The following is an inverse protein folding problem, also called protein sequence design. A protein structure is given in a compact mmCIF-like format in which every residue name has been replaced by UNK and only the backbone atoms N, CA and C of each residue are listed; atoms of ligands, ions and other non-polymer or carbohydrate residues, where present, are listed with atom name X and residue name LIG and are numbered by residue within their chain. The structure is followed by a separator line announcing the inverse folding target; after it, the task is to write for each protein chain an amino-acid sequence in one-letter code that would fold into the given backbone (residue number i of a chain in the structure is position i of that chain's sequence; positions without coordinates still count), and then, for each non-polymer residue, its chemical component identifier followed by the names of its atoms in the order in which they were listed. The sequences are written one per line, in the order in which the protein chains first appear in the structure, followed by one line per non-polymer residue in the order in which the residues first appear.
data_IF_833249615952
#
_entry.id   IF_833249615952
#
_cell.length_a   1.000
_cell.length_b   1.000
_cell.length_c   1.000
_cell.angle_alpha   90.00
_cell.angle_beta   90.00
_cell.angle_gamma   90.00
#
_symmetry.space_group_name_H-M   'P 1'
#
loop_
_entity.id
_entity.type
_entity.pdbx_description
1 polymer ?
#
# COMPACT_ATOMS: atom_id res chain seq x y z
N UNK A 1 3.14 40.20 2.64
CA UNK A 1 2.81 40.17 1.03
C UNK A 1 2.46 38.65 0.60
N UNK A 2 0.96 38.93 0.67
CA UNK A 2 0.47 37.60 -0.20
C UNK A 2 0.87 37.27 -1.52
N UNK A 3 1.48 36.31 -2.11
CA UNK A 3 1.94 35.99 -3.00
C UNK A 3 0.53 35.77 -3.66
N UNK A 4 -0.09 36.39 -4.55
CA UNK A 4 -1.19 35.96 -5.20
C UNK A 4 -0.59 35.04 -6.30
N UNK A 5 -0.56 33.67 -6.56
CA UNK A 5 -0.70 32.70 -6.96
C UNK A 5 -1.82 33.33 -8.35
N UNK A 6 -1.06 32.91 -9.60
CA UNK A 6 -1.69 32.87 -10.58
C UNK A 6 -3.11 32.55 -10.77
N UNK A 7 -4.01 32.91 -11.30
CA UNK A 7 -5.40 32.21 -11.88
C UNK A 7 -5.06 30.84 -12.11
N UNK A 8 -4.28 31.25 -13.44
CA UNK A 8 -4.46 29.85 -14.10
C UNK A 8 -3.49 27.84 -13.17
N UNK A 9 -2.51 28.97 -12.64
CA UNK A 9 -1.51 28.30 -11.50
C UNK A 9 -2.15 27.46 -10.73
N UNK A 10 -3.34 28.49 -9.92
CA UNK A 10 -4.23 27.61 -8.86
C UNK A 10 -4.85 26.27 -9.71
N UNK A 11 -5.67 26.93 -10.82
CA UNK A 11 -6.80 25.93 -11.18
C UNK A 11 -5.44 24.18 -11.87
N UNK A 12 -4.69 24.51 -12.43
CA UNK A 12 -3.61 23.41 -12.65
C UNK A 12 -3.34 22.72 -11.09
N UNK A 13 -2.79 23.20 -10.58
CA UNK A 13 -2.89 22.53 -8.77
C UNK A 13 -3.93 21.42 -8.32
N UNK A 14 -5.53 22.34 -8.20
CA UNK A 14 -6.34 21.39 -8.34
C UNK A 14 -6.62 20.62 -8.79
N UNK A 15 -6.11 20.64 -10.11
CA UNK A 15 -6.67 19.11 -10.72
C UNK A 15 -5.58 17.86 -10.34
N UNK A 16 -4.28 18.50 -10.49
CA UNK A 16 -3.19 17.28 -10.05
C UNK A 16 -4.16 17.08 -8.53
N UNK A 17 -4.46 17.55 -7.68
CA UNK A 17 -4.86 17.28 -5.88
C UNK A 17 -5.63 16.22 -5.77
N UNK A 18 -6.75 16.80 -7.28
CA UNK A 18 -7.75 15.90 -7.42
C UNK A 18 -7.50 14.55 -8.39
N UNK A 19 -6.38 14.08 -8.75
CA UNK A 19 -6.17 13.00 -9.30
C UNK A 19 -5.09 11.94 -8.43
N UNK A 20 -4.44 12.95 -7.84
CA UNK A 20 -3.27 12.65 -6.67
C UNK A 20 -3.80 11.83 -5.93
N UNK A 21 -4.72 12.15 -5.04
CA UNK A 21 -5.49 11.76 -3.77
C UNK A 21 -5.68 10.60 -3.87
N UNK A 22 -6.64 9.95 -5.48
CA UNK A 22 -7.30 8.79 -5.11
C UNK A 22 -6.32 7.95 -5.38
N UNK A 23 -5.14 8.11 -6.15
CA UNK A 23 -4.17 7.04 -6.84
C UNK A 23 -3.04 6.67 -5.19
N UNK A 24 -3.16 7.79 -4.31
CA UNK A 24 -2.39 7.63 -3.18
C UNK A 24 -3.20 6.64 -2.49
N UNK A 25 -4.45 7.27 -1.98
CA UNK A 25 -5.25 6.48 -1.43
C UNK A 25 -5.45 4.60 -2.09
N UNK A 26 -5.73 4.77 -2.72
CA UNK A 26 -5.35 3.12 -3.39
C UNK A 26 -4.19 2.77 -2.97
N UNK A 27 -3.15 3.20 -3.38
CA UNK A 27 -2.03 2.40 -3.07
C UNK A 27 -1.51 2.02 -1.67
N UNK A 28 -1.98 3.11 -1.09
CA UNK A 28 -2.11 3.01 0.36
C UNK A 28 -2.83 1.62 1.03
N UNK A 29 -4.21 1.18 0.64
CA UNK A 29 -4.97 0.34 0.72
C UNK A 29 -4.51 -1.29 -0.20
N UNK A 30 -4.23 -0.62 -1.46
CA UNK A 30 -3.14 -2.00 -1.65
C UNK A 30 -2.24 -2.15 -0.75
N UNK A 31 -0.95 -1.71 -0.23
CA UNK A 31 -0.03 -2.04 0.95
C UNK A 31 -0.58 -2.20 1.70
N UNK A 32 -1.86 -2.12 2.87
CA UNK A 32 -2.47 -2.50 3.78
C UNK A 32 -2.94 -3.83 3.52
N UNK A 33 -3.61 -4.03 2.54
CA UNK A 33 -4.05 -5.01 1.98
C UNK A 33 -3.31 -6.24 1.71
N UNK A 34 -2.06 -5.58 0.68
CA UNK A 34 -0.85 -7.08 0.87
C UNK A 34 -0.23 -7.12 1.91
N UNK A 35 -0.35 -6.39 3.00
CA UNK A 35 0.19 -6.63 4.47
C UNK A 35 -0.39 -7.73 5.00
N UNK A 36 -1.77 -7.88 4.97
CA UNK A 36 -2.46 -9.50 5.37
C UNK A 36 -1.99 -10.43 4.61
N UNK A 37 -1.30 -10.58 3.76
CA UNK A 37 -0.92 -11.80 3.54
C UNK A 37 0.34 -12.16 4.44
N UNK A 38 1.37 -11.04 4.78
CA UNK A 38 2.59 -11.57 5.48
C UNK A 38 1.87 -12.76 6.48
N UNK A 39 0.73 -12.56 7.39
CA UNK A 39 0.26 -13.29 8.40
C UNK A 39 0.41 -14.62 7.34
N UNK A 40 -0.74 -14.94 6.23
CA UNK A 40 -0.36 -16.20 5.63
C UNK A 40 0.98 -16.81 5.48
N UNK A 41 1.99 -15.75 4.86
CA UNK A 41 3.17 -16.17 5.28
C UNK A 41 4.00 -16.76 6.65
N UNK A 42 3.52 -16.29 7.49
CA UNK A 42 4.33 -16.10 8.55
C UNK A 42 3.80 -17.89 9.22
N UNK A 43 2.50 -18.15 9.04
CA UNK A 43 1.54 -19.25 9.35
C UNK A 43 2.65 -20.27 8.51
N UNK A 44 2.56 -20.37 7.20
CA UNK A 44 3.10 -21.62 6.12
C UNK A 44 4.94 -21.14 6.66
N UNK A 45 5.48 -20.45 7.04
CA UNK A 45 7.26 -20.78 7.67
C UNK A 45 7.25 -20.89 8.92
N UNK A 46 6.25 -21.17 9.91
CA UNK A 46 5.69 -21.25 11.40
C UNK A 46 6.30 -19.71 11.91
N UNK A 47 6.91 -18.86 11.44
CA UNK A 47 7.33 -17.32 11.53
C UNK A 47 6.07 -16.54 12.31
N UNK A 48 5.42 -16.74 13.27
CA UNK A 48 4.46 -16.00 13.42
C UNK A 48 4.97 -14.76 13.81
N UNK A 49 5.37 -14.50 15.03
CA UNK A 49 5.89 -13.33 15.87
C UNK A 49 6.95 -12.76 14.36
N UNK A 50 7.38 -12.80 13.35
CA UNK A 50 8.10 -12.36 12.14
C UNK A 50 6.88 -11.33 11.74
N UNK A 51 6.14 -12.15 10.90
CA UNK A 51 5.45 -11.44 9.85
C UNK A 51 3.83 -10.58 11.10
N UNK A 52 4.11 -10.93 12.02
CA UNK A 52 3.31 -9.65 13.04
C UNK A 52 4.35 -8.57 12.59
N UNK A 53 4.89 -8.51 13.22
CA UNK A 53 6.46 -7.35 12.89
C UNK A 53 6.02 -6.58 11.82
N UNK A 54 6.15 -7.24 10.85
CA UNK A 54 6.28 -6.96 8.91
C UNK A 54 5.01 -6.41 8.44
N UNK A 55 3.58 -6.94 9.55
CA UNK A 55 1.98 -6.44 9.06
C UNK A 55 2.16 -4.88 9.65
N UNK A 56 2.31 -5.17 10.80
CA UNK A 56 2.57 -3.69 12.17
C UNK A 56 3.46 -3.01 11.35
N UNK A 57 4.60 -3.04 10.93
CA UNK A 57 5.40 -2.35 10.30
C UNK A 57 4.97 -1.42 9.27
N UNK A 58 3.78 -2.17 8.16
CA UNK A 58 3.19 -1.52 7.23
C UNK A 58 2.05 -0.89 7.37
N UNK A 59 1.43 -1.56 8.58
CA UNK A 59 -0.44 -0.37 8.92
C UNK A 59 0.28 0.98 9.57
N UNK A 60 1.76 0.91 10.56
CA UNK A 60 2.19 2.22 10.79
C UNK A 60 2.50 3.02 9.58
N UNK A 61 3.33 2.64 8.58
CA UNK A 61 3.29 3.17 7.26
C UNK A 61 2.08 3.80 6.66
N UNK A 62 1.04 2.99 6.54
CA UNK A 62 0.19 3.48 5.89
C UNK A 62 -0.57 4.55 6.56
N UNK A 63 -0.69 4.08 7.49
CA UNK A 63 -1.09 5.27 8.58
C UNK A 63 -0.73 7.09 8.86
N UNK A 64 0.78 6.83 8.25
CA UNK A 64 1.62 7.96 7.74
C UNK A 64 1.42 8.19 6.98
N UNK A 65 1.02 7.42 6.19
CA UNK A 65 0.24 7.90 4.62
C UNK A 65 -0.49 8.47 4.97
N UNK A 66 -1.95 8.17 5.49
CA UNK A 66 -2.78 8.76 5.65
C UNK A 66 -2.76 10.27 6.14
N UNK A 67 -2.04 10.17 7.84
CA UNK A 67 -1.66 11.46 7.84
C UNK A 67 -1.22 12.51 7.38
N UNK A 68 -0.73 11.98 6.20
CA UNK A 68 0.11 13.09 5.27
C UNK A 68 -1.26 13.25 4.37
N UNK A 69 -1.70 12.47 4.34
CA UNK A 69 -3.24 12.97 2.94
C UNK A 69 -4.10 14.27 3.61
N UNK A 70 -4.25 13.82 4.85
CA UNK A 70 -5.21 15.10 5.80
C UNK A 70 -5.20 16.26 5.24
N UNK A 71 -3.34 17.03 4.73
CA UNK A 71 -3.09 18.42 4.73
C UNK A 71 -3.69 18.54 3.18
N UNK A 72 -3.33 17.41 2.24
CA UNK A 72 -3.93 17.77 1.07
C UNK A 72 -5.20 17.46 1.10
N UNK A 73 -6.30 17.00 1.69
CA UNK A 73 -7.57 16.76 1.56
C UNK A 73 -7.66 18.62 2.13
N UNK A 74 -6.87 19.00 3.41
CA UNK A 74 -7.37 20.55 3.31
C UNK A 74 -7.02 21.38 2.60
N UNK A 75 -6.25 21.22 2.19
CA UNK A 75 -5.84 22.74 0.82
C UNK A 75 -6.95 22.58 -0.35
N UNK A 76 -7.64 20.86 -0.46
CA UNK A 76 -8.80 21.25 -1.77
C UNK A 76 -9.97 21.89 -1.07
N UNK A 77 -10.23 22.22 0.44
CA UNK A 77 -11.55 22.65 1.00
C UNK A 77 -11.10 24.11 0.74
N UNK A 78 -9.83 24.45 1.29
CA UNK A 78 -9.52 25.69 1.58
C UNK A 78 -9.67 26.58 0.22
N UNK A 79 -9.39 25.78 -1.13
CA UNK A 79 -8.99 26.39 -2.77
C UNK A 79 -10.79 26.41 -3.19
N UNK A 80 -11.73 26.19 -2.14
CA UNK A 80 -12.90 26.05 -2.25
C UNK A 80 -13.93 25.23 -3.62
N UNK A 81 -12.86 24.09 -3.60
CA UNK A 81 -13.33 23.51 -4.28
C UNK A 81 -14.84 23.12 -4.64
N UNK A 82 -15.80 22.83 -5.62
CA UNK A 82 -16.92 22.35 -5.75
C UNK A 82 -17.53 21.36 -5.13
N UNK A 83 -18.82 21.19 -4.68
CA UNK A 83 -19.53 19.77 -3.67
C UNK A 83 -19.04 19.08 -5.08
N UNK A 84 -19.69 18.52 -6.32
CA UNK A 84 -19.36 17.88 -7.18
C UNK A 84 -18.06 17.29 -7.53
N UNK A 85 -17.41 18.08 -7.79
CA UNK A 85 -15.67 17.80 -8.21
C UNK A 85 -15.22 17.16 -6.84
N UNK A 86 -15.39 17.42 -5.65
CA UNK A 86 -14.94 16.73 -4.40
C UNK A 86 -15.81 15.37 -4.38
N UNK A 87 -17.03 15.17 -4.63
CA UNK A 87 -17.81 14.07 -4.07
C UNK A 87 -17.18 13.17 -5.55
N UNK A 88 -16.85 13.74 -6.73
CA UNK A 88 -16.16 12.61 -7.81
C UNK A 88 -15.17 12.00 -7.31
N UNK A 89 -14.08 13.25 -7.01
CA UNK A 89 -12.70 12.99 -6.20
C UNK A 89 -12.90 11.41 -5.11
N UNK A 90 -14.13 11.57 -3.93
CA UNK A 90 -14.19 10.61 -3.01
C UNK A 90 -14.73 9.29 -3.40
N UNK A 91 -15.36 9.58 -4.83
CA UNK A 91 -15.95 7.88 -5.61
C UNK A 91 -14.88 7.68 -6.47
N UNK A 92 -13.77 8.08 -7.00
CA UNK A 92 -13.14 8.31 -7.74
C UNK A 92 -12.16 7.08 -6.46
N UNK A 93 -11.50 7.88 -5.58
CA UNK A 93 -10.80 7.35 -4.49
C UNK A 93 -10.98 5.50 -3.67
N UNK A 94 -12.48 5.81 -4.16
CA UNK A 94 -13.17 4.38 -3.43
C UNK A 94 -12.87 3.24 -4.66
N UNK A 95 -13.01 3.78 -6.00
CA UNK A 95 -13.47 2.67 -6.69
C UNK A 95 -11.63 2.18 -7.01
N UNK A 96 -10.94 3.18 -7.36
CA UNK A 96 -9.23 3.18 -7.03
C UNK A 96 -8.86 2.24 -6.13
N UNK A 97 -9.27 2.37 -5.12
CA UNK A 97 -9.06 1.40 -3.89
C UNK A 97 -8.87 0.11 -4.22
N UNK A 98 -10.92 -0.19 -4.51
CA UNK A 98 -10.81 -1.18 -5.40
C UNK A 98 -10.32 -2.32 -5.88
N UNK A 99 -10.02 -1.45 -6.90
CA UNK A 99 -9.26 -2.31 -8.32
C UNK A 99 -8.09 -2.49 -7.70
N UNK A 100 -7.67 -1.99 -6.74
CA UNK A 100 -5.87 -2.48 -6.26
C UNK A 100 -6.11 -3.00 -5.62
N UNK A 101 -7.11 -3.23 -4.58
CA UNK A 101 -7.15 -4.20 -3.44
C UNK A 101 -7.80 -5.39 -4.29
N UNK A 102 -8.43 -5.24 -5.34
CA UNK A 102 -8.72 -6.79 -6.19
C UNK A 102 -7.63 -7.00 -6.60
N UNK A 103 -6.74 -6.03 -7.65
CA UNK A 103 -5.81 -6.90 -8.18
C UNK A 103 -4.43 -7.38 -7.01
N UNK A 104 -4.49 -7.00 -5.57
CA UNK A 104 -3.57 -7.81 -4.82
C UNK A 104 -4.05 -8.84 -4.51
N UNK A 105 -5.39 -9.27 -4.21
CA UNK A 105 -6.12 -10.54 -4.12
C UNK A 105 -5.90 -11.17 -5.81
N UNK A 106 -6.12 -10.92 -7.00
CA UNK A 106 -5.45 -12.06 -8.07
C UNK A 106 -3.80 -11.80 -8.00
N UNK A 107 -3.00 -10.50 -7.68
CA UNK A 107 -1.56 -11.22 -7.11
C UNK A 107 -0.84 -11.85 -6.08
N UNK A 108 -1.97 -12.40 -5.21
CA UNK A 108 -2.23 -12.83 -3.44
C UNK A 108 -0.77 -14.17 -3.90
N UNK A 109 -0.47 -14.83 -5.06
CA UNK A 109 0.60 -15.56 -4.57
C UNK A 109 1.92 -15.09 -4.89
N UNK A 110 2.15 -14.12 -5.57
CA UNK A 110 3.04 -13.63 -5.89
C UNK A 110 3.58 -12.57 -4.46
N UNK A 111 2.60 -12.03 -3.99
CA UNK A 111 2.81 -11.20 -2.67
C UNK A 111 3.14 -12.16 -1.51
N UNK A 112 2.58 -13.60 -1.21
CA UNK A 112 2.73 -14.28 -0.49
C UNK A 112 4.40 -15.05 -0.61
N UNK A 113 4.43 -15.68 -1.50
CA UNK A 113 5.92 -15.33 -1.87
C UNK A 113 6.73 -14.90 -1.68
N UNK A 114 6.90 -13.53 -1.60
CA UNK A 114 7.61 -12.41 -1.61
C UNK A 114 7.71 -12.27 0.28
N UNK A 115 6.80 -12.42 0.94
CA UNK A 115 6.46 -12.31 2.32
C UNK A 115 7.47 -13.64 3.12
N UNK A 116 7.15 -14.59 2.41
CA UNK A 116 8.35 -15.60 2.90
C UNK A 116 9.69 -15.72 2.71
N UNK A 117 10.01 -15.14 1.46
CA UNK A 117 11.12 -15.09 1.29
C UNK A 117 12.16 -13.97 2.09
N UNK A 118 11.29 -12.42 1.87
CA UNK A 118 11.32 -11.70 3.53
C UNK A 118 11.75 -12.39 4.99
N UNK A 119 10.73 -13.34 5.12
CA UNK A 119 11.00 -14.15 6.45
C UNK A 119 11.79 -14.90 6.26
N UNK A 120 12.10 -15.60 5.69
CA UNK A 120 13.74 -16.32 5.32
C UNK A 120 15.12 -15.94 5.58
N UNK A 121 14.93 -14.47 5.00
CA UNK A 121 16.19 -13.89 4.46
C UNK A 121 16.24 -13.05 5.95
N UNK A 122 14.93 -12.86 6.89
CA UNK A 122 15.39 -12.38 8.21
C UNK A 122 15.71 -13.05 9.33
N UNK A 123 15.20 -14.03 8.76
CA UNK A 123 15.55 -15.61 9.55
C UNK A 123 17.33 -15.63 9.86
N UNK A 124 17.82 -15.63 8.43
CA UNK A 124 19.13 -16.06 8.46
C UNK A 124 20.15 -14.82 8.59
N UNK A 125 19.82 -13.67 8.37
CA UNK A 125 20.51 -11.84 8.22
C UNK A 125 20.18 -11.25 9.83
N UNK A 126 19.31 -11.12 10.47
CA UNK A 126 18.94 -10.97 11.25
C UNK A 126 18.65 -9.19 11.31
N UNK A 127 18.80 -9.23 9.80
CA UNK A 127 18.54 -7.53 9.48
C UNK A 127 17.21 -7.20 9.03
N UNK A 128 16.10 -6.53 8.96
CA UNK A 128 14.67 -6.51 8.51
C UNK A 128 15.17 -6.02 7.24
N UNK A 129 15.94 -4.31 7.20
CA UNK A 129 15.53 -3.63 6.04
C UNK A 129 16.14 -4.42 5.56
N UNK A 130 17.15 -4.71 5.29
CA UNK A 130 18.03 -5.52 4.42
C UNK A 130 17.03 -6.66 4.05
N UNK A 131 16.20 -7.22 4.53
CA UNK A 131 15.37 -8.49 4.19
C UNK A 131 14.65 -8.41 3.08
N UNK A 132 13.87 -7.00 3.66
CA UNK A 132 12.93 -6.09 2.73
C UNK A 132 13.35 -5.87 1.20
N UNK A 133 14.35 -4.96 1.47
CA UNK A 133 15.07 -4.29 0.28
C UNK A 133 15.42 -5.85 -0.92
N UNK A 134 16.52 -6.47 -0.48
CA UNK A 134 16.90 -7.67 -0.97
C UNK A 134 16.00 -8.70 -1.48
N UNK A 135 14.51 -9.40 -0.58
CA UNK A 135 13.43 -9.91 -0.72
C UNK A 135 12.93 -9.25 -2.23
N UNK A 136 13.03 -8.38 -2.93
CA UNK A 136 12.10 -7.82 -3.95
C UNK A 136 13.05 -8.70 -5.40
N UNK A 137 14.38 -8.69 -5.20
CA UNK A 137 15.39 -9.00 -6.08
C UNK A 137 15.49 -10.68 -6.33
N UNK A 138 15.37 -10.89 -5.41
CA UNK A 138 15.67 -12.79 -5.20
C UNK A 138 14.54 -13.76 -5.63
N UNK A 139 14.10 -14.07 -6.66
CA UNK A 139 12.78 -14.97 -6.32
C UNK A 139 13.48 -16.17 -7.06
N UNK A 140 13.88 -17.51 -6.00
CA UNK A 140 13.90 -18.63 -5.90
C UNK A 140 13.59 -19.59 -5.09
N UNK A 141 12.72 -20.50 -5.75
CA UNK A 141 12.09 -21.86 -5.26
C UNK A 141 11.34 -22.27 -3.80
N UNK A 142 10.53 -21.07 -3.67
CA UNK A 142 9.34 -21.03 -2.55
C UNK A 142 8.05 -21.37 -3.23
N UNK A 143 7.76 -21.59 -4.11
CA UNK A 143 6.37 -22.16 -5.06
C UNK A 143 6.12 -23.31 -4.65
N UNK A 144 6.70 -24.24 -4.86
CA UNK A 144 6.32 -25.89 -4.61
C UNK A 144 5.32 -26.19 -3.33
N UNK A 145 5.83 -25.99 -2.31
CA UNK A 145 5.52 -25.83 -0.69
C UNK A 145 3.95 -24.65 -0.69
N UNK A 146 4.06 -23.43 -1.12
CA UNK A 146 2.90 -22.74 -1.29
C UNK A 146 1.70 -23.86 -2.00
N UNK A 147 2.01 -24.18 -3.44
CA UNK A 147 0.94 -24.56 -3.49
C UNK A 147 0.26 -25.90 -3.29
N UNK A 148 1.39 -26.77 -2.22
CA UNK A 148 0.93 -27.74 -1.54
C UNK A 148 -0.20 -27.45 -0.99
N UNK A 149 -0.15 -26.12 0.20
CA UNK A 149 -1.06 -25.91 1.20
C UNK A 149 -2.32 -25.30 0.85
N UNK A 150 -1.97 -24.33 -0.09
CA UNK A 150 -3.29 -23.92 -0.85
C UNK A 150 -4.49 -25.17 -1.66
N UNK A 151 -3.83 -26.30 -1.74
CA UNK A 151 -4.51 -27.31 -2.33
C UNK A 151 -5.48 -27.86 -0.80
N UNK A 152 -4.76 -27.83 0.44
CA UNK A 152 -5.82 -28.19 1.40
C UNK A 152 -6.58 -27.05 2.54
N UNK A 153 -6.72 -26.17 1.81
CA UNK A 153 -7.56 -24.71 2.46
C UNK A 153 -8.58 -24.42 1.08
#
# INVERSE_FOLDING_TARGET
MAHYVPFPIMKQLIYYTLIIIPIIYGLIHFLEYSSFLSRVAGIVTGSKVISYTLQQSTFVLTRFGFVAMMPMIGLIVDYQVTKYQYLFMVHASLLVATLLCLLSYFCRKYIISYFINVIDLYSNNGSLIKSILIGFIKREKTYCEVYSMYKYI
#
